data_IF_860355726691
#
_entry.id   IF_860355726691
#
_cell.length_a   1.000
_cell.length_b   1.000
_cell.length_c   1.000
_cell.angle_alpha   90.00
_cell.angle_beta   90.00
_cell.angle_gamma   90.00
#
_symmetry.space_group_name_H-M   'P 1'
#
loop_
_entity.id
_entity.type
_entity.pdbx_description
1 polymer ?
#
# COMPACT_ATOMS: atom_id res chain seq x y z
N UNK A 1 -14.58 11.92 12.60
CA UNK A 1 -14.10 11.02 12.51
C UNK A 1 -13.75 10.21 14.23
N UNK A 2 -13.94 8.68 13.46
CA UNK A 2 -13.49 7.43 14.51
C UNK A 2 -12.82 6.36 13.84
N UNK A 3 -11.80 6.07 14.23
CA UNK A 3 -11.23 4.61 13.46
C UNK A 3 -11.76 3.63 13.46
N UNK A 4 -13.60 3.53 13.41
CA UNK A 4 -14.23 2.47 13.64
C UNK A 4 -15.35 2.00 12.07
N UNK A 5 -15.22 1.04 12.00
CA UNK A 5 -16.03 0.34 10.43
C UNK A 5 -17.25 1.57 10.58
N UNK A 6 -18.09 1.60 11.25
CA UNK A 6 -19.25 1.99 11.26
C UNK A 6 -19.60 3.33 12.43
N UNK A 7 -19.14 4.35 11.42
CA UNK A 7 -18.99 5.40 12.98
C UNK A 7 -20.03 6.27 13.02
N UNK A 8 -20.29 6.49 14.16
CA UNK A 8 -22.24 7.40 14.66
C UNK A 8 -21.28 8.27 15.29
N UNK A 9 -21.57 9.60 14.99
CA UNK A 9 -21.40 10.49 15.91
C UNK A 9 -22.05 10.94 17.89
N UNK A 10 -23.07 10.77 17.54
CA UNK A 10 -23.61 10.31 19.03
C UNK A 10 -23.96 8.98 19.66
N UNK A 11 -22.74 7.99 18.95
CA UNK A 11 -22.19 6.62 19.78
C UNK A 11 -21.00 6.65 20.17
N UNK A 12 -20.40 6.63 20.76
CA UNK A 12 -19.17 6.09 21.71
C UNK A 12 -18.63 5.15 21.56
N UNK A 13 -17.83 4.51 20.51
CA UNK A 13 -17.24 3.09 20.22
C UNK A 13 -15.48 3.13 19.86
N UNK A 14 -15.44 3.26 21.41
CA UNK A 14 -13.55 3.69 21.49
C UNK A 14 -13.00 2.42 21.84
N UNK A 15 -13.80 1.76 22.36
CA UNK A 15 -13.28 0.17 22.89
C UNK A 15 -13.09 -0.69 21.54
N UNK A 16 -13.98 -0.28 19.94
CA UNK A 16 -14.00 -0.33 18.69
C UNK A 16 -13.04 -0.33 17.75
N UNK A 17 -11.68 0.31 18.49
CA UNK A 17 -10.64 1.26 17.56
C UNK A 17 -9.93 0.05 16.52
N UNK A 18 -9.85 0.50 15.76
CA UNK A 18 -9.05 -0.78 14.91
C UNK A 18 -8.05 -0.07 14.53
N UNK A 19 -6.85 -0.84 14.94
CA UNK A 19 -5.04 -0.20 14.43
C UNK A 19 -5.08 -0.08 13.20
N UNK A 20 -4.52 0.64 12.47
CA UNK A 20 -3.88 0.71 10.90
C UNK A 20 -2.23 1.01 10.74
N UNK A 21 -1.33 -0.22 10.51
CA UNK A 21 -0.31 0.17 10.62
C UNK A 21 0.68 0.75 9.21
N UNK A 22 1.50 1.32 9.30
CA UNK A 22 1.75 2.16 8.03
C UNK A 22 3.38 1.64 8.49
N UNK A 23 4.05 1.21 7.48
CA UNK A 23 4.88 0.08 7.66
C UNK A 23 6.20 1.33 6.24
N UNK A 24 7.85 1.17 6.81
CA UNK A 24 8.89 2.12 6.68
C UNK A 24 8.39 2.24 5.10
N UNK A 25 8.70 3.51 4.95
CA UNK A 25 9.14 3.86 3.18
C UNK A 25 7.46 3.66 2.66
N UNK A 26 6.61 3.98 2.95
CA UNK A 26 5.18 3.66 2.57
C UNK A 26 4.69 5.20 2.29
N UNK A 27 4.13 5.21 0.85
CA UNK A 27 3.53 6.34 0.54
C UNK A 27 2.02 6.66 0.20
N UNK A 28 1.36 7.41 0.55
CA UNK A 28 0.20 7.86 0.84
C UNK A 28 0.03 9.81 0.59
N UNK A 29 -0.28 8.72 -1.11
CA UNK A 29 -0.77 9.84 -1.80
C UNK A 29 -1.66 11.18 -1.21
N UNK A 30 -1.90 12.58 -2.03
CA UNK A 30 -2.67 13.54 -1.68
C UNK A 30 -4.05 13.24 -1.67
N UNK A 31 -4.94 13.37 -0.33
CA UNK A 31 -6.52 13.19 -0.46
C UNK A 31 -6.92 11.43 -0.37
N UNK A 32 -5.59 10.74 -0.40
CA UNK A 32 -6.19 9.20 -0.21
C UNK A 32 -6.75 8.56 1.42
N UNK A 33 -7.89 7.89 1.31
CA UNK A 33 -8.29 7.56 2.91
C UNK A 33 -8.63 6.14 2.93
N UNK A 34 -7.38 5.73 4.08
CA UNK A 34 -6.92 4.11 4.69
C UNK A 34 -8.50 3.91 5.77
N UNK A 35 -9.31 3.16 5.16
CA UNK A 35 -10.63 2.36 6.07
C UNK A 35 -9.66 1.96 7.06
N UNK A 36 -9.79 1.87 8.73
CA UNK A 36 -9.35 1.46 9.90
C UNK A 36 -8.80 0.28 9.37
N UNK A 37 -8.33 -0.53 10.32
CA UNK A 37 -7.89 -2.10 9.98
C UNK A 37 -7.26 -2.51 9.09
N UNK A 38 -7.00 -1.80 8.24
CA UNK A 38 -5.79 -1.97 6.67
C UNK A 38 -4.46 -1.63 7.06
N UNK A 39 -3.44 -2.92 7.10
CA UNK A 39 -2.43 -2.18 7.36
C UNK A 39 -1.75 -2.03 6.23
N UNK A 40 -0.40 -1.18 5.77
CA UNK A 40 0.11 -0.75 4.89
C UNK A 40 1.24 -1.08 4.61
N UNK A 41 1.92 -1.90 3.75
CA UNK A 41 2.84 -3.03 3.61
C UNK A 41 4.25 -1.80 3.62
N UNK A 42 5.35 -2.47 3.68
CA UNK A 42 6.63 -1.86 3.71
C UNK A 42 6.81 -1.05 2.03
N UNK A 43 7.16 0.03 2.15
CA UNK A 43 6.91 0.96 0.14
C UNK A 43 6.23 0.86 -0.56
N UNK A 44 5.22 0.47 0.46
CA UNK A 44 3.28 0.24 -0.43
C UNK A 44 3.19 1.72 -1.04
N UNK A 45 2.65 1.90 -2.21
CA UNK A 45 2.44 3.54 -2.71
C UNK A 45 0.83 3.28 -3.19
N UNK A 46 0.06 4.21 -2.08
CA UNK A 46 -0.99 4.80 -2.36
C UNK A 46 -1.57 5.60 -2.84
N UNK A 47 -1.18 5.73 -4.35
CA UNK A 47 -2.17 6.93 -5.10
C UNK A 47 -3.25 8.12 -4.45
N UNK A 48 -2.92 9.47 -4.95
CA UNK A 48 -3.74 10.16 -4.85
C UNK A 48 -5.48 9.85 -4.89
N UNK A 49 -5.99 10.44 -3.94
CA UNK A 49 -7.52 9.88 -3.69
C UNK A 49 -7.99 8.55 -3.81
N UNK A 50 -6.88 7.60 -3.82
CA UNK A 50 -7.27 6.28 -3.26
C UNK A 50 -8.26 6.32 -2.17
N UNK A 51 -8.80 4.91 -2.21
CA UNK A 51 -9.69 4.78 -0.80
C UNK A 51 -9.15 3.36 -0.98
N UNK A 52 -8.54 2.96 0.40
CA UNK A 52 -7.94 1.54 0.71
C UNK A 52 -8.74 1.01 2.18
N UNK A 53 -9.52 -0.22 1.04
CA UNK A 53 -10.39 -1.10 1.81
C UNK A 53 -9.95 -2.34 1.92
N UNK A 54 -8.58 -2.66 1.84
CA UNK A 54 -8.38 -3.87 2.15
C UNK A 54 -6.57 -3.62 2.05
N UNK A 55 -6.12 -4.28 2.82
CA UNK A 55 -4.57 -4.61 3.66
C UNK A 55 -3.71 -4.06 2.24
N UNK A 56 -2.37 -3.76 2.12
CA UNK A 56 -1.60 -2.92 0.99
C UNK A 56 -0.51 -4.00 1.46
N UNK A 57 -0.14 -4.85 0.23
CA UNK A 57 1.59 -5.50 0.53
C UNK A 57 2.65 -4.96 0.26
N UNK A 58 3.60 -4.76 0.92
CA UNK A 58 5.08 -4.65 0.53
C UNK A 58 5.06 -4.11 -1.43
N UNK A 59 5.71 -3.13 -1.28
CA UNK A 59 5.86 -2.59 -2.75
C UNK A 59 4.41 -2.48 -3.75
N UNK A 60 3.65 -2.31 -2.83
CA UNK A 60 2.18 -2.68 -3.79
C UNK A 60 1.73 -1.11 -4.46
N UNK A 61 1.60 -1.38 -5.94
CA UNK A 61 0.94 0.34 -5.81
C UNK A 61 -0.92 0.33 -6.16
N UNK A 62 -1.27 0.89 -5.64
CA UNK A 62 -2.82 1.07 -5.45
C UNK A 62 -3.26 1.79 -5.80
N UNK A 63 -4.78 2.69 -6.65
CA UNK A 63 -4.91 3.55 -6.92
C UNK A 63 -6.65 3.42 -6.84
N UNK A 64 -7.40 4.99 -7.02
CA UNK A 64 -8.90 4.18 -6.98
C UNK A 64 -9.25 4.44 -6.14
N UNK A 65 -10.97 4.71 -6.07
CA UNK A 65 -12.12 4.46 -5.02
C UNK A 65 -13.10 2.96 -5.55
N UNK A 66 -13.21 2.08 -5.15
CA UNK A 66 -12.09 1.26 -4.10
C UNK A 66 -10.98 0.82 -4.42
N UNK A 67 -9.35 1.12 -3.90
CA UNK A 67 -8.22 1.24 -4.61
C UNK A 67 -8.38 -0.23 -5.20
N UNK A 68 -7.61 -0.42 -6.37
CA UNK A 68 -6.82 -1.59 -7.09
C UNK A 68 -5.79 -1.33 -7.42
N UNK A 69 -5.16 -3.07 -7.13
CA UNK A 69 -3.80 -2.95 -7.36
C UNK A 69 -3.55 -2.96 -9.09
N UNK A 70 -2.24 -2.06 -8.97
CA UNK A 70 -2.12 -1.35 -10.69
C UNK A 70 -0.55 -2.23 -11.12
N UNK A 71 0.63 -2.52 -9.72
CA UNK A 71 1.53 -2.93 -10.34
C UNK A 71 2.28 -2.72 -9.15
N UNK A 72 3.54 -2.61 -9.11
CA UNK A 72 4.65 -2.82 -7.79
C UNK A 72 5.48 -1.63 -8.45
N UNK A 73 6.20 -0.94 -7.34
CA UNK A 73 7.06 0.51 -6.80
C UNK A 73 8.23 -0.37 -6.71
N UNK A 74 9.43 0.22 -6.89
CA UNK A 74 10.70 0.30 -5.81
C UNK A 74 10.80 1.14 -4.80
N UNK A 75 12.04 0.93 -3.89
CA UNK A 75 11.87 2.14 -2.59
C UNK A 75 12.21 3.65 -3.61
N UNK A 76 12.03 4.20 -4.52
CA UNK A 76 12.55 5.32 -5.20
C UNK A 76 11.25 5.80 -5.99
N UNK A 77 10.15 5.23 -5.80
CA UNK A 77 8.99 5.15 -6.56
C UNK A 77 9.42 5.11 -8.25
N UNK A 78 9.52 4.10 -8.41
CA UNK A 78 10.04 4.03 -9.88
C UNK A 78 9.31 2.34 -10.12
N UNK A 79 7.98 2.46 -10.91
CA UNK A 79 7.11 1.39 -11.23
C UNK A 79 8.20 0.22 -11.95
N UNK A 80 8.09 -0.62 -10.75
CA UNK A 80 8.49 -2.12 -11.60
C UNK A 80 8.14 -3.28 -12.78
N UNK A 81 9.04 -3.06 -13.76
CA UNK A 81 8.43 -3.64 -14.89
C UNK A 81 9.33 -5.30 -14.70
N UNK A 82 8.44 -6.34 -14.77
CA UNK A 82 8.93 -7.74 -14.17
C UNK A 82 8.90 -8.35 -15.61
N UNK A 83 10.08 -9.27 -15.86
CA UNK A 83 10.26 -10.11 -16.97
C UNK A 83 10.11 -11.25 -16.41
N UNK A 84 9.42 -12.32 -17.51
CA UNK A 84 9.14 -14.01 -17.66
C UNK A 84 9.67 -14.41 -16.67
N UNK A 85 11.04 -14.20 -15.49
CA UNK A 85 11.69 -14.94 -14.58
C UNK A 85 11.23 -14.22 -13.41
N UNK A 86 10.25 -13.10 -13.02
CA UNK A 86 9.89 -12.27 -12.31
C UNK A 86 10.98 -11.12 -11.81
N UNK A 87 11.69 -10.94 -12.39
CA UNK A 87 12.53 -9.86 -11.94
C UNK A 87 12.69 -8.79 -12.68
N UNK A 88 12.63 -7.47 -11.85
CA UNK A 88 13.01 -6.39 -11.97
C UNK A 88 13.94 -5.51 -11.70
N UNK A 89 14.29 -4.06 -12.47
CA UNK A 89 15.42 -3.42 -11.85
C UNK A 89 14.59 -2.29 -12.26
N UNK A 90 15.36 -1.32 -10.90
CA UNK A 90 15.00 0.21 -10.33
C UNK A 90 15.87 1.08 -11.31
N UNK A 91 15.14 1.88 -12.33
CA UNK A 91 15.49 2.50 -13.31
C UNK A 91 16.86 3.44 -12.99
N UNK A 92 16.83 4.39 -11.61
CA UNK A 92 17.02 4.85 -10.68
C UNK A 92 18.19 4.32 -9.46
N UNK A 93 18.26 3.91 -9.18
CA UNK A 93 18.83 2.89 -8.02
C UNK A 93 19.67 1.61 -8.61
N UNK A 94 19.46 0.88 -9.40
CA UNK A 94 19.65 -0.23 -9.98
C UNK A 94 19.30 -1.44 -9.02
N UNK A 95 18.56 -1.04 -8.29
CA UNK A 95 18.10 -2.38 -7.11
C UNK A 95 17.59 -2.99 -7.87
N UNK A 96 17.59 -4.31 -7.59
CA UNK A 96 17.00 -5.26 -8.28
C UNK A 96 15.49 -5.96 -7.23
N UNK A 97 14.84 -6.36 -7.74
CA UNK A 97 13.13 -6.82 -6.94
C UNK A 97 12.94 -8.25 -7.54
N UNK A 98 12.58 -8.94 -7.12
CA UNK A 98 12.11 -10.25 -7.26
C UNK A 98 10.36 -10.64 -7.07
N UNK A 99 9.48 -11.10 -7.64
CA UNK A 99 8.01 -11.24 -7.68
C UNK A 99 7.88 -12.34 -7.71
N UNK A 100 7.31 -13.05 -6.24
CA UNK A 100 7.09 -14.59 -6.54
C UNK A 100 5.93 -14.30 -5.58
N UNK A 101 5.13 -15.23 -5.96
CA UNK A 101 3.63 -15.55 -5.16
C UNK A 101 2.77 -13.57 -4.97
N UNK A 102 2.36 -13.40 -5.64
CA UNK A 102 2.39 -11.99 -5.64
C UNK A 102 2.47 -11.19 -4.20
N UNK A 103 4.27 -11.47 -4.34
CA UNK A 103 5.19 -10.37 -3.25
C UNK A 103 6.50 -9.78 -3.85
N UNK A 104 6.49 -8.82 -3.49
CA UNK A 104 7.91 -8.53 -3.88
C UNK A 104 9.00 -8.48 -3.01
N UNK A 105 10.15 -8.94 -3.06
CA UNK A 105 11.24 -8.76 -2.25
C UNK A 105 12.52 -8.53 -3.31
N UNK A 106 13.05 -7.24 -2.24
CA UNK A 106 13.90 -6.66 -2.75
C UNK A 106 15.58 -7.49 -2.34
N UNK A 107 16.32 -8.00 -3.87
CA UNK A 107 16.83 -9.04 -3.25
C UNK A 107 19.02 -8.10 -3.24
N UNK A 108 18.95 -7.12 -3.86
CA UNK A 108 20.26 -6.39 -3.65
C UNK A 108 19.72 -4.62 -3.95
#
# INVERSE_FOLDING_TARGET
FTNVINPRSAVNRKNEYMKTTVRKGASIGANATIVCGNDIGKFAFIGAGAVVVKEVKAYELVVGNPSKHIGWISEYGHRLKFNDKGIAICPESEEKYELKNDLVNKLI
#
